data_IF_777307176146
#
_entry.id   IF_777307176146
#
_cell.length_a   1.000
_cell.length_b   1.000
_cell.length_c   1.000
_cell.angle_alpha   90.00
_cell.angle_beta   90.00
_cell.angle_gamma   90.00
#
_symmetry.space_group_name_H-M   'P 1'
#
loop_
_entity.id
_entity.type
_entity.pdbx_description
1 polymer ?
#
# COMPACT_ATOMS: atom_id res chain seq x y z
N UNK A 1 -6.75 -15.37 17.33
CA UNK A 1 -7.56 -13.90 16.28
C UNK A 1 -7.78 -14.32 15.01
N UNK A 2 -9.04 -13.65 14.41
CA UNK A 2 -9.15 -13.74 12.99
C UNK A 2 -8.12 -13.46 12.02
N UNK A 3 -7.55 -14.32 11.00
CA UNK A 3 -6.74 -13.80 10.07
C UNK A 3 -7.20 -12.51 9.24
N UNK A 4 -6.71 -11.72 9.05
CA UNK A 4 -6.58 -10.04 8.01
C UNK A 4 -6.97 -10.97 6.64
N UNK A 5 -6.32 -11.97 6.00
CA UNK A 5 -7.24 -12.70 5.07
C UNK A 5 -8.28 -12.93 4.93
N UNK A 6 -9.28 -13.21 6.30
CA UNK A 6 -10.16 -14.14 5.97
C UNK A 6 -11.34 -12.39 6.01
N UNK A 7 -10.75 -10.97 5.89
CA UNK A 7 -11.05 -10.24 5.60
C UNK A 7 -11.67 -9.55 4.01
N UNK A 8 -10.30 -9.90 3.23
CA UNK A 8 -10.52 -10.13 1.96
C UNK A 8 -11.96 -10.84 1.06
N UNK A 9 -12.15 -10.08 -0.16
CA UNK A 9 -13.00 -10.68 -1.00
C UNK A 9 -12.61 -12.45 -1.29
N UNK A 10 -13.62 -13.41 -0.96
CA UNK A 10 -13.47 -14.47 -0.82
C UNK A 10 -12.19 -15.38 -2.13
N UNK A 11 -12.47 -14.67 -3.19
CA UNK A 11 -11.61 -15.60 -4.14
C UNK A 11 -10.08 -15.00 -3.83
N UNK A 12 -9.96 -13.60 -3.56
CA UNK A 12 -8.58 -13.04 -3.36
C UNK A 12 -7.83 -13.83 -2.09
N UNK A 13 -8.46 -14.22 -0.93
CA UNK A 13 -8.42 -14.71 0.19
C UNK A 13 -8.00 -16.15 0.12
N UNK A 14 -8.37 -16.75 -0.64
CA UNK A 14 -8.22 -18.37 -1.12
C UNK A 14 -6.73 -18.34 -1.66
N UNK A 15 -6.58 -17.04 -2.61
CA UNK A 15 -5.16 -17.24 -3.60
C UNK A 15 -3.80 -16.45 -2.62
N UNK A 16 -4.40 -16.09 -0.99
CA UNK A 16 -3.27 -15.86 -0.75
C UNK A 16 -2.58 -16.84 0.01
N UNK A 17 -1.00 -17.04 0.02
CA UNK A 17 -0.07 -18.06 0.08
C UNK A 17 -0.33 -18.65 1.54
N UNK A 18 -0.52 -19.85 1.46
CA UNK A 18 -0.44 -20.79 3.16
C UNK A 18 0.53 -20.24 4.31
N UNK A 19 2.15 -20.04 3.70
CA UNK A 19 3.03 -19.83 4.01
C UNK A 19 3.03 -18.22 5.04
N UNK A 20 2.23 -17.24 4.31
CA UNK A 20 1.90 -16.03 4.79
C UNK A 20 0.80 -15.68 5.73
N UNK A 21 -0.04 -16.81 5.98
CA UNK A 21 -0.80 -17.50 7.20
C UNK A 21 -0.26 -18.06 8.28
N UNK A 22 1.10 -19.16 8.02
CA UNK A 22 1.65 -19.43 8.78
C UNK A 22 2.35 -18.57 9.99
N UNK A 23 3.06 -16.96 9.28
CA UNK A 23 3.92 -16.44 9.51
C UNK A 23 2.87 -15.34 10.08
N UNK A 24 1.76 -14.74 10.00
CA UNK A 24 0.47 -13.85 10.84
C UNK A 24 0.50 -15.29 11.91
N UNK A 25 0.04 -16.40 11.95
CA UNK A 25 -0.24 -16.72 13.12
C UNK A 25 1.09 -17.26 14.27
N UNK A 26 2.16 -17.23 13.62
CA UNK A 26 3.40 -17.55 14.38
C UNK A 26 3.44 -16.23 15.16
N UNK A 27 3.52 -15.29 14.21
CA UNK A 27 3.76 -13.60 15.15
C UNK A 27 2.74 -13.27 16.36
N UNK A 28 1.37 -13.89 15.89
CA UNK A 28 0.70 -14.18 16.92
C UNK A 28 1.01 -14.68 18.47
N UNK A 29 1.93 -15.83 18.04
CA UNK A 29 1.90 -16.60 19.30
C UNK A 29 3.38 -16.01 20.14
N UNK A 30 4.04 -15.01 19.60
CA UNK A 30 5.18 -15.15 19.79
C UNK A 30 5.41 -12.78 20.49
N UNK A 31 4.08 -12.50 20.12
CA UNK A 31 3.64 -11.00 20.16
C UNK A 31 4.19 -10.34 21.46
N UNK A 32 3.78 -11.24 22.69
CA UNK A 32 4.27 -10.16 23.83
C UNK A 32 5.80 -10.16 23.93
N UNK A 33 6.26 -10.92 23.45
CA UNK A 33 7.88 -11.39 24.05
C UNK A 33 8.78 -10.45 22.73
N UNK A 34 7.61 -9.65 21.73
CA UNK A 34 8.33 -8.87 20.79
C UNK A 34 7.81 -7.46 20.99
N UNK A 35 6.77 -7.03 22.05
CA UNK A 35 6.10 -5.80 22.43
C UNK A 35 7.43 -5.22 23.12
N UNK A 36 8.15 -5.50 23.90
CA UNK A 36 8.78 -4.34 24.85
C UNK A 36 10.07 -4.07 24.13
N UNK A 37 10.38 -4.68 23.06
CA UNK A 37 11.56 -4.59 22.07
C UNK A 37 10.80 -3.70 20.74
N UNK A 38 9.87 -4.09 20.24
CA UNK A 38 9.61 -3.45 19.03
C UNK A 38 8.59 -2.28 18.97
N UNK A 39 7.73 -2.33 19.88
CA UNK A 39 6.53 -1.63 20.15
C UNK A 39 6.47 0.11 19.60
N UNK A 40 5.63 0.11 18.65
CA UNK A 40 5.30 1.32 17.98
C UNK A 40 6.67 1.22 16.43
N UNK A 41 7.37 0.34 16.13
CA UNK A 41 7.95 0.33 15.17
C UNK A 41 7.39 -1.03 14.09
N UNK A 42 7.36 -0.85 12.75
CA UNK A 42 7.07 -2.01 11.67
C UNK A 42 8.00 -2.91 12.02
N UNK A 43 7.44 -3.89 11.67
CA UNK A 43 8.59 -5.34 11.26
C UNK A 43 7.81 -6.19 10.65
N UNK A 44 8.92 -6.75 9.46
CA UNK A 44 8.51 -7.75 9.01
C UNK A 44 8.81 -9.16 9.30
N UNK A 45 7.85 -9.72 9.88
CA UNK A 45 8.09 -11.61 10.66
C UNK A 45 7.62 -12.49 9.90
N UNK A 46 8.84 -13.59 9.76
CA UNK A 46 8.75 -14.95 8.80
C UNK A 46 9.58 -16.04 9.55
N UNK A 47 9.34 -16.54 9.46
CA UNK A 47 10.16 -18.47 9.90
C UNK A 47 9.92 -18.34 11.10
N UNK A 48 9.17 -17.51 12.08
CA UNK A 48 9.32 -17.43 13.81
C UNK A 48 10.14 -16.72 14.11
N UNK A 49 10.83 -14.86 13.50
CA UNK A 49 11.75 -14.46 13.63
C UNK A 49 11.20 -13.30 12.68
N UNK A 50 11.96 -11.97 13.27
CA UNK A 50 11.59 -10.71 12.76
C UNK A 50 12.78 -10.56 11.72
N UNK A 51 12.51 -10.20 10.51
CA UNK A 51 13.77 -10.23 9.34
C UNK A 51 13.63 -8.96 8.82
N UNK A 52 12.78 -7.50 9.25
CA UNK A 52 12.67 -6.66 8.67
C UNK A 52 12.69 -5.69 10.11
N UNK A 53 13.03 -4.16 10.11
CA UNK A 53 12.62 -3.41 11.20
C UNK A 53 12.69 -1.91 10.70
N UNK A 54 11.43 -0.98 11.27
CA UNK A 54 11.84 0.25 10.83
C UNK A 54 10.46 1.16 11.12
N UNK A 55 11.01 2.79 10.89
CA UNK A 55 9.72 3.55 11.21
C UNK A 55 8.50 3.67 10.17
N UNK A 56 9.01 3.30 8.93
CA UNK A 56 8.06 3.41 7.54
C UNK A 56 7.59 1.96 6.81
N UNK A 57 6.28 1.86 7.13
CA UNK A 57 5.71 0.83 6.73
C UNK A 57 6.69 0.26 5.25
N UNK A 58 6.24 1.56 4.24
CA UNK A 58 6.81 1.12 2.76
C UNK A 58 7.97 0.19 2.84
N UNK A 59 9.47 1.06 3.50
CA UNK A 59 10.42 0.57 3.69
C UNK A 59 10.85 -0.95 4.53
N UNK A 60 9.94 -1.02 5.22
CA UNK A 60 9.64 -2.52 5.74
C UNK A 60 9.46 -3.68 4.78
N UNK A 61 7.91 -3.30 3.84
CA UNK A 61 7.67 -4.25 3.44
C UNK A 61 8.57 -4.39 2.66
N UNK A 62 9.25 -3.76 2.01
CA UNK A 62 10.36 -4.01 0.47
C UNK A 62 11.48 -4.84 1.33
N UNK A 63 12.15 -4.19 2.51
CA UNK A 63 13.09 -4.90 3.10
C UNK A 63 12.58 -6.60 3.38
N UNK A 64 11.10 -6.91 4.38
CA UNK A 64 11.16 -7.82 4.23
C UNK A 64 10.68 -9.27 3.33
N UNK A 65 10.32 -7.94 1.88
CA UNK A 65 9.87 -9.35 0.61
C UNK A 65 11.69 -9.89 0.27
N UNK A 66 12.50 -8.78 0.15
CA UNK A 66 13.68 -8.95 0.07
C UNK A 66 14.72 -10.22 1.16
N UNK A 67 13.97 -10.56 2.34
CA UNK A 67 14.36 -10.96 3.40
C UNK A 67 14.08 -12.62 2.82
N UNK A 68 12.18 -12.30 2.97
CA UNK A 68 11.64 -13.93 2.89
C UNK A 68 10.51 -13.29 2.08
N UNK A 69 10.03 -14.77 1.37
CA UNK A 69 9.15 -14.49 0.30
C UNK A 69 7.62 -14.11 0.66
N UNK A 70 6.85 -14.62 2.13
CA UNK A 70 5.67 -14.62 2.28
C UNK A 70 5.54 -13.72 3.63
N UNK A 71 6.52 -12.65 4.06
CA UNK A 71 6.59 -12.36 4.88
C UNK A 71 5.32 -11.29 5.81
N UNK A 72 4.69 -11.55 7.13
CA UNK A 72 3.47 -10.74 8.16
C UNK A 72 4.32 -9.72 8.09
N UNK A 73 3.59 -8.55 7.63
CA UNK A 73 4.17 -6.79 7.77
C UNK A 73 3.31 -6.23 9.05
N UNK A 74 3.73 -5.61 10.04
CA UNK A 74 2.84 -5.15 10.92
C UNK A 74 3.47 -4.08 11.61
N UNK A 75 3.04 -3.22 12.34
CA UNK A 75 3.74 -1.99 13.53
C UNK A 75 2.78 -2.90 14.90
N UNK A 76 4.09 -3.28 15.89
CA UNK A 76 3.77 -4.05 17.30
C UNK A 76 3.05 -2.94 17.72
N UNK A 77 2.21 -3.56 18.72
CA UNK A 77 1.56 -2.86 19.93
C UNK A 77 0.52 -1.85 18.93
N UNK A 78 0.37 -1.56 17.62
CA UNK A 78 -0.33 -1.18 16.70
C UNK A 78 -1.02 -1.87 15.56
N UNK A 79 -1.68 -3.34 16.12
CA UNK A 79 -2.11 -3.77 15.36
C UNK A 79 -3.26 -3.80 14.59
N UNK A 80 -3.98 -3.04 15.44
CA UNK A 80 -5.87 -3.22 14.72
C UNK A 80 -5.73 -1.69 13.98
N UNK A 81 -4.61 -0.84 14.36
CA UNK A 81 -4.82 0.56 13.51
C UNK A 81 -4.67 0.51 12.23
N UNK A 82 -5.63 0.64 11.60
CA UNK A 82 -5.45 0.80 9.36
C UNK A 82 -4.95 1.64 9.32
N UNK A 83 -4.15 1.91 7.87
CA UNK A 83 -3.78 2.72 6.67
C UNK A 83 -5.17 3.44 6.31
N UNK A 84 -4.60 4.51 6.96
CA UNK A 84 -6.00 5.90 6.41
C UNK A 84 -5.90 6.20 5.06
N UNK A 85 -6.80 5.85 4.66
CA UNK A 85 -7.07 6.32 2.84
C UNK A 85 -7.99 7.41 2.85
N UNK A 86 -8.01 8.31 1.88
CA UNK A 86 -8.97 9.32 1.84
C UNK A 86 -10.45 8.99 1.24
N UNK A 87 -11.06 8.07 1.68
CA UNK A 87 -12.53 7.52 0.97
C UNK A 87 -13.63 8.39 1.75
N UNK A 88 -13.95 9.41 1.16
CA UNK A 88 -15.11 10.08 1.21
C UNK A 88 -16.25 8.80 0.72
N UNK A 89 -17.54 8.91 0.84
CA UNK A 89 -17.95 8.27 1.13
C UNK A 89 -19.07 7.99 -0.60
N UNK A 90 -18.31 9.26 -1.21
CA UNK A 90 -18.43 8.97 -2.63
C UNK A 90 -17.29 9.14 -3.54
N UNK A 91 -16.69 8.58 -4.77
CA UNK A 91 -15.30 8.46 -5.16
C UNK A 91 -15.67 10.02 -5.98
N UNK A 92 -14.60 10.49 -6.15
CA UNK A 92 -14.29 11.95 -7.07
C UNK A 92 -14.92 11.78 -8.62
N UNK A 93 -15.95 12.47 -8.98
CA UNK A 93 -16.27 12.66 -10.66
C UNK A 93 -15.11 13.05 -10.87
N UNK A 94 -14.21 12.23 -12.02
CA UNK A 94 -13.30 12.23 -12.60
C UNK A 94 -13.64 13.35 -13.60
N UNK A 95 -14.84 13.43 -13.86
CA UNK A 95 -15.21 14.08 -15.04
C UNK A 95 -15.99 15.34 -14.84
N UNK A 96 -15.58 16.12 -13.54
CA UNK A 96 -15.80 16.94 -13.38
C UNK A 96 -14.62 18.17 -13.60
N UNK A 97 -15.27 18.70 -14.24
CA UNK A 97 -14.68 20.00 -15.32
C UNK A 97 -14.31 21.41 -14.12
N UNK A 98 -15.11 21.80 -13.69
CA UNK A 98 -15.20 22.94 -12.72
C UNK A 98 -13.87 23.69 -12.06
N UNK A 99 -13.93 22.36 -11.19
CA UNK A 99 -12.47 22.52 -10.30
C UNK A 99 -12.00 21.14 -10.13
N UNK A 100 -10.94 20.62 -11.50
CA UNK A 100 -11.04 19.20 -11.91
C UNK A 100 -9.29 18.64 -10.60
N UNK A 101 -9.33 17.88 -10.11
CA UNK A 101 -8.29 17.46 -9.24
C UNK A 101 -7.16 17.59 -10.15
N UNK A 102 -6.17 17.81 -9.21
CA UNK A 102 -4.79 17.43 -9.32
C UNK A 102 -4.65 16.03 -9.65
N UNK A 103 -3.92 15.94 -10.90
CA UNK A 103 -4.02 14.47 -11.63
C UNK A 103 -2.34 14.84 -12.43
N UNK A 104 -1.34 13.42 -12.24
CA UNK A 104 -0.48 13.16 -12.58
C UNK A 104 -0.31 11.63 -13.77
N UNK A 105 0.81 11.94 -14.48
CA UNK A 105 1.19 10.75 -15.06
C UNK A 105 1.88 10.32 -14.28
N UNK A 106 2.09 8.37 -13.64
CA UNK A 106 2.89 8.16 -13.11
C UNK A 106 3.36 6.16 -13.52
N UNK A 107 4.18 5.70 -13.65
CA UNK A 107 4.42 4.39 -13.98
C UNK A 107 4.83 3.66 -12.59
N UNK A 108 3.94 2.52 -13.22
CA UNK A 108 3.99 1.48 -11.75
C UNK A 108 4.92 0.37 -12.23
N UNK A 109 5.71 -0.11 -11.63
CA UNK A 109 6.61 -1.34 -12.06
C UNK A 109 6.66 -1.95 -10.69
N UNK A 110 6.44 -3.34 -11.25
CA UNK A 110 6.62 -4.94 -10.05
C UNK A 110 8.28 -4.88 -9.68
N UNK A 111 9.10 -4.53 -10.63
CA UNK A 111 10.46 -4.49 -10.35
C UNK A 111 11.54 -3.16 -10.69
N UNK A 112 12.37 -2.84 -9.86
CA UNK A 112 12.81 -2.08 -10.25
C UNK A 112 13.81 -1.74 -11.49
N UNK A 113 13.98 -0.74 -12.17
CA UNK A 113 14.73 -1.04 -13.40
C UNK A 113 13.88 -1.93 -14.61
N UNK A 114 13.15 -2.66 -14.03
CA UNK A 114 12.25 -3.11 -15.44
C UNK A 114 11.24 -2.31 -15.69
N UNK A 115 10.57 -1.91 -16.95
CA UNK A 115 9.33 -1.39 -17.70
C UNK A 115 8.34 -1.78 -16.98
N UNK A 116 7.05 -1.13 -16.50
CA UNK A 116 6.39 -1.59 -15.98
C UNK A 116 4.50 -0.63 -16.64
N UNK A 117 3.70 -0.12 -15.81
CA UNK A 117 2.44 0.48 -16.94
C UNK A 117 2.37 1.90 -16.53
N UNK A 118 2.16 2.84 -17.58
CA UNK A 118 1.63 4.28 -17.23
C UNK A 118 0.66 4.54 -16.77
N UNK A 119 -0.36 4.62 -15.79
CA UNK A 119 -1.24 5.03 -15.65
C UNK A 119 -1.63 6.70 -15.51
N UNK A 120 -2.35 7.43 -16.52
CA UNK A 120 -3.11 8.71 -16.35
C UNK A 120 -4.36 8.97 -15.44
N UNK A 121 -4.28 10.64 -15.10
CA UNK A 121 -5.07 10.63 -13.87
C UNK A 121 -4.98 10.08 -12.27
N UNK A 122 -3.89 9.98 -12.34
CA UNK A 122 -2.87 9.29 -10.91
C UNK A 122 -3.19 10.52 -10.13
N UNK A 123 -3.82 10.47 -8.54
CA UNK A 123 -4.40 12.06 -8.12
C UNK A 123 -3.17 11.51 -6.84
N UNK A 124 -2.35 12.39 -6.90
CA UNK A 124 -0.94 13.12 -5.75
C UNK A 124 -2.17 13.42 -4.41
N UNK A 125 -2.25 12.54 -3.17
CA UNK A 125 -3.06 12.70 -2.10
C UNK A 125 -2.39 12.33 -0.95
N UNK A 126 -2.19 13.66 -0.32
CA UNK A 126 -1.91 13.86 1.02
C UNK A 126 -2.33 13.14 1.91
N UNK A 127 -3.51 13.21 2.06
CA UNK A 127 -4.62 12.47 2.55
C UNK A 127 -4.82 11.15 2.47
N UNK A 128 -4.08 10.08 2.02
CA UNK A 128 -3.81 8.85 1.95
C UNK A 128 -2.21 8.86 2.61
N UNK A 129 -2.42 7.55 3.56
CA UNK A 129 -1.32 6.85 4.28
C UNK A 129 -0.20 6.21 2.67
N UNK A 130 -0.97 5.50 2.05
CA UNK A 130 -0.10 4.38 1.00
C UNK A 130 -0.87 4.77 -0.09
N UNK A 131 -0.60 4.45 -1.45
CA UNK A 131 -0.48 4.35 -3.00
C UNK A 131 -2.01 3.14 -2.98
N UNK A 132 -3.13 3.15 -4.28
CA UNK A 132 -3.97 2.60 -4.00
C UNK A 132 -3.98 2.79 -5.47
N UNK A 133 -4.03 1.58 -6.07
CA UNK A 133 -4.93 0.89 -7.52
C UNK A 133 -6.14 0.01 -7.75
N UNK A 134 -7.19 0.50 -8.57
CA UNK A 134 -8.22 -0.21 -8.88
C UNK A 134 -7.71 -1.67 -9.15
N UNK A 135 -8.27 -2.83 -8.24
CA UNK A 135 -7.96 -4.08 -8.85
C UNK A 135 -7.70 -4.14 -9.95
N UNK A 136 -8.69 -3.55 -10.91
CA UNK A 136 -8.45 -4.04 -12.38
C UNK A 136 -6.95 -3.61 -12.90
N UNK A 137 -6.70 -2.43 -12.27
CA UNK A 137 -5.20 -2.11 -12.78
C UNK A 137 -4.09 -3.09 -12.04
N UNK A 138 -4.65 -3.39 -11.07
CA UNK A 138 -3.54 -4.87 -10.08
C UNK A 138 -3.06 -5.72 -11.16
N UNK A 139 -4.51 -6.10 -11.59
CA UNK A 139 -4.83 -7.13 -12.46
C UNK A 139 -3.96 -6.54 -13.75
N UNK A 140 -3.78 -5.66 -14.65
CA UNK A 140 -2.95 -5.10 -15.74
C UNK A 140 -1.44 -5.39 -15.33
N UNK A 141 -1.10 -4.43 -14.04
CA UNK A 141 0.33 -4.87 -13.12
C UNK A 141 0.40 -6.54 -13.47
N UNK A 142 -0.09 -7.48 -13.47
CA UNK A 142 -0.12 -8.75 -13.03
C UNK A 142 0.34 -9.11 -11.53
N UNK A 143 -0.15 -8.50 -11.03
CA UNK A 143 0.49 -8.59 -9.09
C UNK A 143 -0.40 -9.65 -9.46
N UNK A 144 0.18 -10.67 -8.55
CA UNK A 144 -0.06 -12.01 -7.69
C UNK A 144 -0.92 -11.92 -6.66
N UNK A 145 -2.36 -12.03 -6.15
CA UNK A 145 -2.15 -11.83 -5.27
C UNK A 145 -1.97 -12.93 -4.25
N UNK A 146 -1.05 -13.90 -4.30
CA UNK A 146 -0.33 -15.16 -3.70
C UNK A 146 1.54 -14.51 -3.05
N UNK A 147 1.82 -13.17 -4.19
CA UNK A 147 2.68 -12.68 -3.22
C UNK A 147 1.68 -11.00 -2.64
N UNK A 148 0.71 -10.97 -2.19
CA UNK A 148 0.22 -9.42 -1.87
C UNK A 148 0.11 -10.21 -0.46
N UNK A 149 0.30 -8.87 0.64
CA UNK A 149 0.22 -9.19 1.96
C UNK A 149 -0.96 -8.44 2.77
N UNK A 150 -1.79 -8.85 3.36
CA UNK A 150 -3.17 -8.59 3.62
C UNK A 150 -3.12 -7.66 4.39
N UNK A 151 -3.73 -6.60 4.80
CA UNK A 151 -4.30 -5.23 5.40
C UNK A 151 -5.44 -4.51 5.95
N UNK A 152 -5.20 -3.67 6.79
CA UNK A 152 -6.67 -2.89 7.09
C UNK A 152 -6.07 -2.01 6.59
N UNK A 153 -6.98 -1.11 6.06
CA UNK A 153 -7.31 0.17 5.45
C UNK A 153 -8.96 1.07 6.28
N UNK A 154 -8.60 2.17 6.08
CA UNK A 154 -10.03 3.05 6.42
C UNK A 154 -9.89 4.22 5.56
N UNK A 155 -11.17 4.44 5.32
CA UNK A 155 -11.51 5.81 4.27
C UNK A 155 -11.92 7.03 5.58
N UNK A 156 -11.83 8.53 5.19
CA UNK A 156 -12.42 9.55 6.34
C UNK A 156 -13.32 9.77 6.56
N UNK A 157 -14.31 8.84 6.36
CA UNK A 157 -15.86 9.07 6.91
C UNK A 157 -16.47 7.54 7.40
N UNK A 158 -15.32 6.70 7.77
CA UNK A 158 -15.56 5.87 8.00
C UNK A 158 -15.98 4.67 7.30
N UNK A 159 -15.29 3.29 7.54
CA UNK A 159 -15.64 1.46 7.11
C UNK A 159 -14.47 1.20 7.42
N UNK A 160 -13.73 0.48 7.81
CA UNK A 160 -12.51 -0.66 8.21
C UNK A 160 -12.84 -1.91 6.94
N UNK A 161 -12.10 -1.64 5.91
CA UNK A 161 -11.66 -2.72 5.10
C UNK A 161 -10.45 -3.08 5.13
N UNK A 162 -10.72 -4.21 4.21
CA UNK A 162 -9.25 -5.59 4.19
C UNK A 162 -8.73 -4.91 3.13
N UNK A 163 -7.44 -4.76 2.56
CA UNK A 163 -7.16 -4.97 0.87
C UNK A 163 -5.50 -5.87 1.26
N UNK A 164 -5.31 -6.11 -0.08
CA UNK A 164 -4.12 -6.80 -0.55
C UNK A 164 -3.27 -5.43 -0.65
N UNK A 165 -1.99 -5.32 0.31
CA UNK A 165 -0.81 -4.64 -0.24
C UNK A 165 0.40 -5.20 -0.94
N UNK A 166 1.24 -4.73 -1.73
CA UNK A 166 1.98 -5.13 -2.68
C UNK A 166 3.88 -4.50 -2.85
N UNK A 167 4.60 -4.69 -2.59
CA UNK A 167 5.90 -3.98 -2.53
C UNK A 167 6.02 -4.18 -4.39
N UNK A 168 5.44 -2.77 -5.08
CA UNK A 168 6.23 -2.00 -5.99
C UNK A 168 6.93 -0.82 -5.55
N UNK A 169 7.47 -0.28 -7.49
CA UNK A 169 8.11 0.89 -7.30
C UNK A 169 6.84 1.92 -8.42
N UNK A 170 7.38 3.12 -8.09
CA UNK A 170 6.70 3.92 -8.61
C UNK A 170 7.89 4.90 -9.71
N UNK A 171 7.97 4.68 -10.55
CA UNK A 171 8.91 5.98 -11.71
C UNK A 171 8.12 7.29 -12.17
N UNK A 172 8.68 8.05 -11.16
CA UNK A 172 8.49 9.63 -11.62
C UNK A 172 9.65 10.33 -11.87
N UNK A 173 9.28 11.13 -12.82
CA UNK A 173 10.84 12.17 -12.86
C UNK A 173 11.82 11.61 -13.03
N UNK A 174 12.23 10.30 -13.46
CA UNK A 174 13.28 9.60 -14.05
C UNK A 174 13.61 8.86 -12.99
N UNK A 175 13.26 9.05 -11.94
CA UNK A 175 13.44 8.20 -10.81
C UNK A 175 12.77 7.24 -10.33
N UNK A 176 13.15 6.05 -9.29
CA UNK A 176 12.66 5.24 -8.40
C UNK A 176 12.02 5.18 -7.17
N UNK A 177 10.70 5.06 -6.85
CA UNK A 177 10.57 5.37 -5.43
C UNK A 177 9.67 4.53 -5.12
N UNK A 178 10.00 3.52 -3.86
CA UNK A 178 9.68 2.22 -3.04
C UNK A 178 8.19 2.59 -2.78
N UNK A 179 7.63 1.98 -3.59
CA UNK A 179 5.42 1.88 -2.98
C UNK A 179 5.25 0.73 -2.50
N UNK A 180 4.21 1.26 -1.62
CA UNK A 180 3.14 0.21 -1.08
C UNK A 180 2.36 0.19 -1.56
N UNK A 181 1.86 -0.61 -2.43
CA UNK A 181 0.69 -0.23 -3.16
C UNK A 181 -0.50 -1.29 -2.86
N UNK A 182 -1.76 -0.76 -2.50
CA UNK A 182 -2.71 -1.35 -2.21
C UNK A 182 -3.82 -1.58 -3.68
N UNK A 183 -4.62 -2.72 -2.74
CA UNK A 183 -5.73 -2.77 -3.80
C UNK A 183 -7.12 -2.28 -3.60
N UNK A 184 -7.50 -1.70 -4.25
CA UNK A 184 -9.33 -1.03 -3.90
C UNK A 184 -9.98 -2.15 -4.65
N UNK A 185 -10.50 -2.84 -4.25
CA UNK A 185 -11.31 -3.64 -4.06
C UNK A 185 -12.81 -3.34 -4.81
N UNK A 186 -13.29 -2.08 -4.53
CA UNK A 186 -14.16 -1.66 -4.47
C UNK A 186 -14.28 -0.01 -5.80
N UNK A 187 -13.39 0.58 -5.60
CA UNK A 187 -12.88 2.18 -5.51
C UNK A 187 -12.86 2.11 -7.16
N UNK A 188 -12.34 2.82 -7.87
CA UNK A 188 -12.12 3.51 -9.49
C UNK A 188 -11.14 4.46 -9.18
N UNK A 189 -10.40 4.83 -8.06
CA UNK A 189 -9.74 6.05 -8.21
C UNK A 189 -7.80 5.66 -8.05
N UNK A 190 -7.69 6.16 -8.73
CA UNK A 190 -5.93 5.99 -9.02
C UNK A 190 -5.09 7.07 -7.38
N UNK A 191 -4.68 6.13 -6.63
CA UNK A 191 -3.88 7.04 -5.36
C UNK A 191 -2.31 7.05 -5.37
N UNK A 192 -1.80 8.12 -5.43
CA UNK A 192 -0.17 8.27 -5.01
C UNK A 192 -0.21 8.92 -3.55
N UNK A 193 -0.37 7.71 -2.66
CA UNK A 193 0.06 8.34 -1.41
C UNK A 193 1.27 8.81 -0.67
N UNK A 194 1.15 9.02 0.48
CA UNK A 194 2.11 9.37 1.62
C UNK A 194 3.43 8.44 1.59
N UNK A 195 3.40 7.26 1.42
CA UNK A 195 4.51 6.23 1.32
C UNK A 195 5.07 6.29 0.13
N UNK A 196 5.15 6.97 -1.17
CA UNK A 196 5.74 7.54 -2.49
C UNK A 196 5.93 9.55 -1.70
N UNK A 197 4.99 10.08 -1.77
CA UNK A 197 4.96 11.48 -2.29
C UNK A 197 5.99 12.19 -0.41
N UNK A 198 6.25 11.65 0.22
CA UNK A 198 7.01 11.65 1.31
C UNK A 198 8.33 12.16 0.62
N UNK A 199 8.87 11.34 -0.41
CA UNK A 199 10.41 10.83 -0.86
C UNK A 199 10.28 11.63 -1.86
N UNK A 200 8.92 12.69 -2.42
CA UNK A 200 9.43 13.68 -3.50
C UNK A 200 9.28 15.17 -3.08
N UNK A 201 9.34 16.05 -3.95
CA UNK A 201 9.41 17.46 -4.09
C UNK A 201 8.16 17.47 -4.70
N UNK A 202 6.73 18.30 -4.04
CA UNK A 202 5.66 18.50 -4.85
C UNK A 202 5.14 19.74 -4.81
N UNK A 203 5.15 20.36 -5.85
CA UNK A 203 4.18 21.79 -5.99
C UNK A 203 3.08 21.50 -6.54
N UNK A 204 1.90 21.50 -5.71
CA UNK A 204 0.13 22.27 -6.24
C UNK A 204 0.69 23.63 -7.02
N UNK A 205 0.23 24.14 -8.03
CA UNK A 205 0.14 25.19 -9.25
C UNK A 205 -1.54 24.98 -9.42
N UNK A 206 -2.19 25.47 -7.87
CA UNK A 206 -3.96 25.67 -8.37
C UNK A 206 -4.19 26.87 -9.55
N UNK A 207 -3.72 27.83 -9.68
CA UNK A 207 -4.16 28.74 -11.23
C UNK A 207 -3.92 28.30 -12.67
N UNK A 208 -2.81 27.41 -12.40
CA UNK A 208 -1.73 26.59 -13.35
C UNK A 208 -2.74 25.29 -13.87
N UNK A 209 -3.28 24.23 -13.14
CA UNK A 209 -3.82 23.87 -12.71
C UNK A 209 -2.57 22.12 -13.12
N UNK A 210 -1.57 22.56 -12.14
CA UNK A 210 -0.66 21.81 -12.57
C UNK A 210 -0.17 21.36 -11.20
N UNK A 211 0.50 19.89 -11.65
CA UNK A 211 1.19 19.47 -10.32
C UNK A 211 3.07 19.05 -11.23
N UNK A 212 3.76 19.61 -10.46
CA UNK A 212 5.46 19.47 -10.71
C UNK A 212 5.63 19.19 -9.16
N UNK A 213 6.53 17.60 -9.79
CA UNK A 213 7.76 16.54 -9.30
C UNK A 213 9.16 17.15 -9.31
N UNK A 214 9.40 17.01 -8.40
CA UNK A 214 10.86 17.77 -8.15
C UNK A 214 11.17 19.09 -9.03
N UNK A 215 10.65 19.76 -8.45
CA UNK A 215 10.93 21.46 -9.22
C UNK A 215 12.31 21.92 -9.38
#
# INVERSE_FOLDING_TARGET
MKSLADGLPPEIARQVHPEWRKNEAAYWAVRDQLLPQYQGQWIGFANGSVVAVGKRPVHVLHAAHQAAEHPFVICVGRESEPYRMRRVVFGYDTSYAVEPLPVICAEFRRQPGVAGLSFDQVIPDTGADTSALPWVDCQQLQLDPAQGVPALWTGVAGGLATTLGFSVWVHLDGQEYPCQLHADFTGNERILGRDVLNSLEVLFRGPQSEVVVNP
#
